data_IF_328213775708
#
_entry.id   IF_328213775708
#
_cell.length_a   1.000
_cell.length_b   1.000
_cell.length_c   1.000
_cell.angle_alpha   90.00
_cell.angle_beta   90.00
_cell.angle_gamma   90.00
#
_symmetry.space_group_name_H-M   'P 1'
#
loop_
_entity.id
_entity.type
_entity.pdbx_description
1 polymer ?
#
# COMPACT_ATOMS: atom_id res chain seq x y z
N UNK A 1 27.74 -10.96 4.16
CA UNK A 1 26.67 -10.94 2.93
C UNK A 1 26.03 -9.27 3.28
N UNK A 2 26.35 -8.44 2.34
CA UNK A 2 25.80 -6.95 1.97
C UNK A 2 24.45 -6.72 2.27
N UNK A 3 23.92 -5.90 3.04
CA UNK A 3 22.37 -5.50 3.34
C UNK A 3 22.00 -5.09 1.56
N UNK A 4 22.57 -4.98 0.77
CA UNK A 4 22.30 -4.49 -0.38
C UNK A 4 21.83 -5.51 -1.65
N UNK A 5 23.30 -6.60 -1.50
CA UNK A 5 22.70 -8.05 -1.87
C UNK A 5 21.54 -8.81 -1.47
N UNK A 6 21.11 -8.52 -0.48
CA UNK A 6 19.76 -8.92 0.22
C UNK A 6 18.55 -8.38 -0.11
N UNK A 7 18.61 -7.03 -0.67
CA UNK A 7 17.91 -6.41 -0.98
C UNK A 7 17.39 -6.59 -2.39
N UNK A 8 18.90 -6.69 -3.48
CA UNK A 8 18.28 -7.44 -4.36
C UNK A 8 18.10 -8.64 -4.49
N UNK A 9 18.49 -9.53 -4.30
CA UNK A 9 18.08 -11.08 -3.77
C UNK A 9 16.29 -11.30 -3.82
N UNK A 10 15.84 -10.18 -3.03
CA UNK A 10 14.16 -10.44 -2.34
C UNK A 10 13.59 -10.09 -3.47
N UNK A 11 14.40 -8.49 -3.96
CA UNK A 11 13.86 -8.03 -5.88
C UNK A 11 13.22 -9.01 -6.31
N UNK A 12 14.66 -9.52 -7.20
CA UNK A 12 14.92 -10.84 -7.66
C UNK A 12 13.48 -11.68 -7.61
N UNK A 13 13.91 -12.04 -6.73
CA UNK A 13 12.80 -13.55 -5.94
C UNK A 13 11.05 -12.73 -6.17
N UNK A 14 11.01 -11.65 -6.08
CA UNK A 14 9.41 -11.06 -6.26
C UNK A 14 9.04 -10.27 -7.46
N UNK A 15 10.13 -10.62 -8.10
CA UNK A 15 9.98 -10.18 -9.87
C UNK A 15 9.31 -11.22 -10.70
N UNK A 16 10.33 -12.10 -10.30
CA UNK A 16 10.22 -13.43 -11.11
C UNK A 16 9.22 -14.65 -10.97
N UNK A 17 8.21 -14.47 -9.51
CA UNK A 17 7.12 -15.47 -8.96
C UNK A 17 6.01 -14.98 -9.43
N UNK A 18 5.62 -13.99 -9.34
CA UNK A 18 4.50 -13.04 -9.27
C UNK A 18 3.72 -12.58 -10.64
N UNK A 19 4.56 -11.77 -11.58
CA UNK A 19 4.36 -10.89 -12.56
C UNK A 19 3.70 -12.45 -13.69
N UNK A 20 4.98 -13.17 -13.93
CA UNK A 20 4.81 -13.91 -14.86
C UNK A 20 3.56 -14.77 -14.58
N UNK A 21 3.58 -15.53 -13.29
CA UNK A 21 2.16 -16.38 -13.14
C UNK A 21 0.62 -15.54 -13.87
N UNK A 22 0.45 -14.02 -12.99
CA UNK A 22 -0.55 -13.13 -13.86
C UNK A 22 -0.38 -12.95 -15.16
N UNK A 23 0.62 -12.78 -15.84
CA UNK A 23 0.59 -12.63 -17.22
C UNK A 23 0.04 -13.65 -18.03
N UNK A 24 0.38 -15.26 -17.40
CA UNK A 24 -0.22 -16.35 -18.15
C UNK A 24 -1.14 -16.73 -18.13
N UNK A 25 -2.01 -16.25 -16.90
CA UNK A 25 -3.39 -16.01 -16.55
C UNK A 25 -4.17 -14.70 -17.39
N UNK A 26 -3.52 -13.92 -17.01
CA UNK A 26 -3.85 -13.17 -18.57
C UNK A 26 -4.40 -13.57 -20.23
N UNK A 27 -3.33 -14.25 -20.12
CA UNK A 27 -3.03 -14.81 -21.99
C UNK A 27 -3.98 -15.79 -21.58
N UNK A 28 -4.33 -16.76 -21.20
CA UNK A 28 -5.07 -17.62 -20.98
C UNK A 28 -6.45 -16.99 -21.59
N UNK A 29 -7.28 -16.19 -20.47
CA UNK A 29 -8.53 -15.51 -19.86
C UNK A 29 -8.74 -14.39 -21.50
N UNK A 30 -7.69 -13.96 -21.75
CA UNK A 30 -7.42 -13.28 -23.36
C UNK A 30 -7.66 -14.09 -24.30
N UNK A 31 -7.61 -15.26 -24.62
CA UNK A 31 -7.24 -16.57 -25.55
C UNK A 31 -8.65 -16.68 -25.88
N UNK A 32 -9.47 -16.63 -24.94
CA UNK A 32 -11.13 -16.73 -24.94
C UNK A 32 -11.77 -16.06 -25.73
N UNK A 33 -12.10 -16.00 -27.18
CA UNK A 33 -12.85 -15.08 -28.18
C UNK A 33 -14.46 -14.53 -27.37
N UNK A 34 -15.03 -15.30 -26.53
CA UNK A 34 -16.34 -15.13 -26.17
C UNK A 34 -16.66 -14.46 -25.08
N UNK A 35 -15.60 -13.88 -24.40
CA UNK A 35 -15.58 -12.67 -22.87
C UNK A 35 -15.91 -11.76 -23.33
N UNK A 36 -16.28 -10.54 -22.78
CA UNK A 36 -16.26 -9.27 -22.87
C UNK A 36 -15.01 -9.13 -21.99
N UNK A 37 -15.29 -7.58 -21.80
CA UNK A 37 -13.44 -7.10 -21.05
C UNK A 37 -14.38 -7.19 -19.69
N UNK A 38 -14.99 -7.11 -19.46
CA UNK A 38 -16.00 -7.23 -18.16
C UNK A 38 -15.90 -8.76 -17.13
N UNK A 39 -16.28 -9.43 -17.79
CA UNK A 39 -16.15 -10.84 -17.84
C UNK A 39 -14.76 -11.74 -17.57
N UNK A 40 -14.12 -11.16 -17.98
CA UNK A 40 -12.33 -11.37 -18.44
C UNK A 40 -12.02 -11.05 -17.10
N UNK A 41 -12.09 -9.53 -16.48
CA UNK A 41 -11.99 -9.01 -15.21
C UNK A 41 -12.80 -9.62 -13.75
N UNK A 42 -13.97 -10.20 -14.07
CA UNK A 42 -14.62 -10.73 -13.12
C UNK A 42 -13.92 -12.31 -12.85
N UNK A 43 -13.78 -12.73 -13.99
CA UNK A 43 -12.94 -14.16 -13.85
C UNK A 43 -11.17 -13.95 -13.01
N UNK A 44 -10.78 -13.46 -12.96
CA UNK A 44 -9.60 -12.94 -12.66
C UNK A 44 -9.44 -12.90 -11.04
N UNK A 45 -10.81 -12.14 -11.10
CA UNK A 45 -11.02 -11.85 -9.40
C UNK A 45 -11.49 -13.17 -8.38
N UNK A 46 -12.15 -13.93 -9.43
CA UNK A 46 -13.00 -15.48 -8.50
C UNK A 46 -11.24 -16.36 -8.72
N UNK A 47 -10.50 -16.45 -9.71
CA UNK A 47 -9.75 -17.25 -9.25
C UNK A 47 -8.54 -16.76 -8.21
N UNK A 48 -8.29 -15.58 -8.11
CA UNK A 48 -7.54 -14.57 -6.83
C UNK A 48 -8.37 -15.28 -5.51
N UNK A 49 -9.86 -15.15 -5.60
CA UNK A 49 -10.37 -15.20 -4.27
C UNK A 49 -10.59 -16.87 -3.96
N UNK A 50 -10.58 -17.71 -4.78
CA UNK A 50 -9.79 -19.92 -4.71
C UNK A 50 -8.97 -19.90 -4.14
N UNK A 51 -7.78 -19.03 -4.55
CA UNK A 51 -6.17 -19.49 -3.88
C UNK A 51 -6.09 -18.90 -2.85
N UNK A 52 -7.31 -17.94 -2.20
CA UNK A 52 -6.94 -17.76 -1.13
C UNK A 52 -7.79 -18.52 0.72
N UNK A 53 -8.78 -19.71 -0.07
CA UNK A 53 -9.25 -20.77 0.92
C UNK A 53 -8.87 -22.18 0.59
N UNK A 54 -8.03 -22.32 0.01
CA UNK A 54 -6.94 -23.22 -0.30
C UNK A 54 -5.86 -23.45 1.37
N UNK A 55 -5.50 -22.09 1.53
CA UNK A 55 -4.17 -22.19 2.33
C UNK A 55 -4.84 -22.57 3.77
N UNK A 56 -6.60 -22.55 4.20
CA UNK A 56 -7.16 -22.59 5.27
C UNK A 56 -6.87 -23.88 5.90
N UNK A 57 -6.22 -25.04 5.71
CA UNK A 57 -6.67 -26.50 5.80
C UNK A 57 -5.87 -27.03 6.81
N UNK A 58 -5.20 -26.10 7.92
CA UNK A 58 -4.32 -26.77 8.31
C UNK A 58 -4.25 -26.46 10.31
N UNK A 59 -4.28 -27.70 10.79
CA UNK A 59 -4.68 -27.39 11.98
C UNK A 59 -3.45 -27.13 13.01
N UNK A 60 -3.78 -25.88 13.97
CA UNK A 60 -2.74 -25.79 14.94
C UNK A 60 -3.41 -25.69 16.13
N UNK A 61 -2.08 -26.59 17.25
CA UNK A 61 -2.49 -26.93 18.64
C UNK A 61 -2.35 -25.46 19.87
N UNK A 62 -3.61 -25.55 20.70
CA UNK A 62 -3.51 -24.35 21.21
C UNK A 62 -2.89 -24.19 22.72
N UNK A 63 -2.67 -22.73 22.44
CA UNK A 63 -1.91 -21.90 23.63
C UNK A 63 -2.56 -21.04 24.42
N UNK A 64 -2.43 -20.83 25.90
CA UNK A 64 -3.34 -20.63 27.05
C UNK A 64 -2.94 -19.07 27.19
N UNK A 65 -3.99 -18.25 27.27
CA UNK A 65 -3.62 -16.98 27.66
C UNK A 65 -5.00 -15.94 27.38
N UNK A 66 -5.59 -14.98 27.87
CA UNK A 66 -6.39 -14.09 27.31
C UNK A 66 -6.20 -13.92 26.03
N UNK A 67 -6.94 -14.17 25.24
CA UNK A 67 -6.44 -14.11 24.07
C UNK A 67 -7.48 -13.05 22.82
N UNK A 68 -7.25 -12.15 22.69
CA UNK A 68 -7.37 -11.19 21.75
C UNK A 68 -7.62 -11.85 20.48
N UNK A 69 -8.68 -11.71 20.42
CA UNK A 69 -9.76 -13.16 19.44
C UNK A 69 -9.27 -13.13 18.10
N UNK A 70 -9.51 -14.06 17.28
CA UNK A 70 -8.69 -14.31 16.17
C UNK A 70 -9.27 -13.74 14.88
N UNK A 71 -9.14 -12.78 14.67
CA UNK A 71 -9.31 -11.85 13.67
C UNK A 71 -8.76 -10.28 13.61
N UNK A 72 -8.54 -9.56 15.28
CA UNK A 72 -7.71 -8.55 15.39
C UNK A 72 -6.03 -8.29 14.51
N UNK A 73 -5.64 -7.91 13.29
CA UNK A 73 -4.52 -8.08 12.95
C UNK A 73 -3.89 -7.13 13.49
N UNK A 74 -2.42 -7.05 13.83
CA UNK A 74 -1.76 -5.84 14.65
C UNK A 74 -2.22 -4.91 14.00
N UNK A 75 -2.18 -3.67 14.65
CA UNK A 75 -1.95 -2.71 13.87
C UNK A 75 -0.32 -2.13 13.53
N UNK A 76 -0.70 -2.46 12.61
CA UNK A 76 0.95 -2.44 11.23
C UNK A 76 0.70 -1.23 11.26
N UNK A 77 2.12 -0.15 12.21
CA UNK A 77 2.34 1.17 12.14
C UNK A 77 3.95 0.90 11.13
N UNK A 78 3.85 1.49 9.54
CA UNK A 78 5.06 1.97 8.63
C UNK A 78 5.09 2.98 8.67
N UNK A 79 6.49 3.20 9.09
CA UNK A 79 7.06 4.52 8.90
C UNK A 79 7.58 4.93 7.58
N UNK A 80 6.97 5.70 6.42
CA UNK A 80 7.92 5.81 5.45
C UNK A 80 8.63 6.98 5.42
N UNK A 81 9.89 6.99 5.37
CA UNK A 81 10.75 8.11 5.67
C UNK A 81 10.96 8.49 3.83
N UNK A 82 10.30 9.55 3.94
CA UNK A 82 10.39 10.40 2.08
C UNK A 82 11.46 10.96 2.37
N UNK A 83 12.22 11.02 1.16
CA UNK A 83 13.45 12.29 1.19
C UNK A 83 12.64 13.49 0.43
N UNK A 84 13.03 14.56 0.88
CA UNK A 84 12.62 16.11 0.39
C UNK A 84 12.99 16.61 -0.80
N UNK A 85 14.07 15.94 -1.16
CA UNK A 85 13.88 16.36 -2.76
C UNK A 85 13.42 15.20 -3.49
N UNK A 86 12.52 14.21 -3.26
CA UNK A 86 11.67 13.65 -3.65
C UNK A 86 10.68 14.27 -4.30
N UNK A 87 9.97 13.92 -5.62
CA UNK A 87 9.09 14.68 -6.19
C UNK A 87 7.90 14.26 -6.95
N UNK A 88 6.51 14.94 -6.49
CA UNK A 88 5.34 14.61 -6.70
C UNK A 88 5.56 15.57 -8.32
N UNK A 89 5.63 14.70 -9.60
CA UNK A 89 5.51 15.19 -10.94
C UNK A 89 6.66 16.44 -11.39
N UNK A 90 6.72 17.99 -11.33
CA UNK A 90 7.76 18.25 -11.56
C UNK A 90 7.87 19.10 -9.86
N UNK A 91 7.16 18.76 -9.02
CA UNK A 91 7.20 19.58 -7.52
C UNK A 91 8.25 18.72 -6.01
N UNK A 92 9.18 19.13 -5.98
CA UNK A 92 9.63 18.67 -5.12
C UNK A 92 8.77 18.73 -3.55
N UNK A 93 8.59 17.34 -2.86
CA UNK A 93 7.97 17.42 -1.43
C UNK A 93 8.19 18.28 -0.54
N UNK A 94 9.39 18.86 -0.51
CA UNK A 94 10.01 20.02 0.20
C UNK A 94 9.44 21.33 0.10
N UNK A 95 8.73 22.04 -1.50
CA UNK A 95 7.94 22.56 -1.51
C UNK A 95 6.70 22.94 -0.92
N UNK A 96 6.02 21.87 -0.65
CA UNK A 96 4.84 21.48 0.08
C UNK A 96 5.00 21.97 1.58
N UNK A 97 6.38 21.58 2.35
CA UNK A 97 6.40 22.23 3.62
C UNK A 97 6.86 23.54 3.85
N UNK A 98 7.18 24.14 2.69
CA UNK A 98 7.33 26.06 2.82
C UNK A 98 6.46 26.72 2.81
N UNK A 99 5.08 26.20 2.83
CA UNK A 99 3.79 26.94 2.55
C UNK A 99 3.93 28.25 4.50
N UNK A 100 4.52 29.51 3.82
CA UNK A 100 4.31 30.54 4.58
C UNK A 100 3.00 30.74 5.74
N UNK A 101 3.05 30.59 7.01
CA UNK A 101 1.87 30.91 8.37
C UNK A 101 0.65 31.98 7.38
N UNK A 102 1.50 32.75 7.08
CA UNK A 102 0.09 33.89 5.99
C UNK A 102 -0.70 33.43 5.53
N UNK A 103 -0.42 32.46 4.28
CA UNK A 103 -0.97 31.68 3.52
C UNK A 103 -1.85 30.47 4.21
N UNK A 104 -1.00 30.08 5.31
CA UNK A 104 -1.87 29.20 5.85
C UNK A 104 -3.23 29.51 6.58
N UNK A 105 -3.10 30.74 7.70
CA UNK A 105 -4.16 31.15 7.68
C UNK A 105 -5.30 31.62 7.01
N UNK A 106 -5.02 31.82 5.54
CA UNK A 106 -5.86 32.10 4.79
C UNK A 106 -6.73 30.66 4.60
N UNK A 107 -6.08 29.84 3.74
CA UNK A 107 -6.67 28.64 4.16
C UNK A 107 -7.14 28.14 4.64
N UNK A 108 -6.57 28.05 6.44
CA UNK A 108 -7.54 27.64 7.20
C UNK A 108 -8.64 28.25 7.77
N UNK A 109 -8.66 29.43 7.53
CA UNK A 109 -9.97 30.67 7.91
C UNK A 109 -9.47 30.87 9.48
N UNK A 110 -7.92 30.87 10.14
CA UNK A 110 -7.64 30.78 11.15
C UNK A 110 -6.50 32.01 11.30
N UNK A 111 -6.63 32.33 11.94
CA UNK A 111 -4.93 33.71 12.36
C UNK A 111 -4.48 32.97 13.19
N UNK A 112 -4.52 31.53 13.78
CA UNK A 112 -3.50 31.13 14.84
C UNK A 112 -2.29 30.29 14.03
N UNK A 113 -3.03 30.10 12.65
CA UNK A 113 -2.00 29.44 11.91
C UNK A 113 -0.64 30.65 11.14
N UNK A 114 -1.07 32.32 11.42
CA UNK A 114 -0.67 32.87 10.98
C UNK A 114 1.64 32.69 11.50
N UNK A 115 1.63 32.20 12.75
CA UNK A 115 3.01 31.81 13.23
C UNK A 115 3.18 30.20 13.12
N UNK A 116 2.50 29.42 12.18
CA UNK A 116 2.45 28.15 12.20
C UNK A 116 3.54 27.94 10.87
N UNK A 117 4.55 26.80 10.96
CA UNK A 117 4.97 26.00 9.54
C UNK A 117 5.06 25.30 10.12
N UNK A 118 5.05 24.70 8.99
CA UNK A 118 4.51 22.85 8.01
C UNK A 118 5.86 22.13 8.43
N UNK A 119 7.00 22.22 8.70
CA UNK A 119 8.49 21.85 9.00
C UNK A 119 8.11 20.86 10.20
N UNK A 120 7.49 21.29 11.12
CA UNK A 120 7.18 20.32 11.74
C UNK A 120 5.99 20.01 12.33
N UNK A 121 5.42 19.66 11.20
CA UNK A 121 3.91 19.22 11.38
C UNK A 121 3.88 17.68 10.65
N UNK A 122 2.99 17.30 11.54
CA UNK A 122 2.46 15.89 11.20
C UNK A 122 1.33 15.52 10.34
N UNK A 123 1.36 14.69 9.13
CA UNK A 123 -0.06 15.03 8.51
C UNK A 123 -0.38 13.43 8.37
N UNK A 124 -1.98 13.87 9.27
CA UNK A 124 -2.65 12.24 9.11
C UNK A 124 -3.33 12.11 8.16
N UNK A 125 -3.21 11.24 6.65
CA UNK A 125 -3.89 10.86 5.98
C UNK A 125 -4.96 9.78 6.82
N UNK A 126 -6.56 10.00 7.15
CA UNK A 126 -7.28 8.62 7.77
C UNK A 126 -8.20 8.46 6.85
N UNK A 127 -8.18 8.54 5.18
CA UNK A 127 -8.45 7.70 4.17
C UNK A 127 -8.94 6.01 4.42
N UNK A 128 -10.22 5.43 4.89
CA UNK A 128 -10.16 4.12 5.06
C UNK A 128 -11.25 3.83 3.32
N UNK A 129 -11.45 2.58 3.36
CA UNK A 129 -12.44 2.26 2.28
C UNK A 129 -13.48 2.22 2.13
N UNK A 130 -14.29 2.82 3.22
CA UNK A 130 -15.43 2.75 3.87
C UNK A 130 -15.96 1.69 4.11
#
# INVERSE_FOLDING_TARGET
MDIDDLRESLRKKAKGQSQDKVKELWQNINSQKNLTTREKLERLLEISRKQKTEKKDRPQPASPGPSRGPGQRPFLVVENSYKLDARYGQIPLSVGLDIPGPVLAVLARDEQFERLSLAGAVLLDLETTG
#
